data_IF_274528854550
#
_entry.id   IF_274528854550
#
_cell.length_a   1.000
_cell.length_b   1.000
_cell.length_c   1.000
_cell.angle_alpha   90.00
_cell.angle_beta   90.00
_cell.angle_gamma   90.00
#
_symmetry.space_group_name_H-M   'P 1'
#
loop_
_entity.id
_entity.type
_entity.pdbx_description
1 polymer ?
#
# COMPACT_ATOMS: atom_id res chain seq x y z
N UNK A 1 41.27 -142.73 -0.80
CA UNK A 1 42.06 -141.30 -1.19
C UNK A 1 41.08 -140.29 -0.71
N UNK A 2 41.12 -140.10 0.75
CA UNK A 2 42.02 -139.03 1.60
C UNK A 2 41.37 -137.49 0.84
N UNK A 3 40.56 -136.89 2.07
CA UNK A 3 41.15 -135.78 2.79
C UNK A 3 41.39 -134.60 1.34
N UNK A 4 41.05 -133.01 2.25
CA UNK A 4 40.36 -132.77 3.12
C UNK A 4 40.35 -130.93 2.81
N UNK A 5 39.14 -130.06 3.49
CA UNK A 5 39.10 -128.85 3.90
C UNK A 5 39.57 -127.50 2.99
N UNK A 6 38.91 -126.44 2.84
CA UNK A 6 38.93 -125.37 4.04
C UNK A 6 37.82 -124.58 3.64
N UNK A 7 37.06 -124.26 4.86
CA UNK A 7 36.73 -122.94 5.31
C UNK A 7 38.12 -121.85 5.89
N UNK A 8 38.13 -120.84 5.31
CA UNK A 8 38.46 -119.60 5.69
C UNK A 8 38.01 -117.96 5.24
N UNK A 9 37.27 -117.63 5.84
CA UNK A 9 37.07 -116.07 6.43
C UNK A 9 37.95 -114.84 5.70
N UNK A 10 37.30 -113.71 5.08
CA UNK A 10 37.60 -112.29 6.22
C UNK A 10 36.31 -111.43 5.31
N UNK A 11 35.39 -111.05 5.95
CA UNK A 11 35.46 -109.70 6.82
C UNK A 11 35.83 -108.83 6.80
N UNK A 12 34.65 -107.92 6.01
CA UNK A 12 34.64 -106.47 6.61
C UNK A 12 34.02 -105.23 6.23
N UNK A 13 33.12 -105.02 6.54
CA UNK A 13 32.61 -103.56 6.66
C UNK A 13 32.62 -102.43 5.60
N UNK A 14 31.62 -101.70 5.10
CA UNK A 14 31.25 -101.30 4.00
C UNK A 14 30.59 -99.95 4.03
N UNK A 15 30.32 -99.38 5.24
CA UNK A 15 29.42 -98.04 5.30
C UNK A 15 28.77 -97.27 5.28
N UNK A 16 28.17 -97.52 6.62
CA UNK A 16 27.11 -96.56 6.05
C UNK A 16 26.87 -95.37 6.31
N UNK A 17 26.17 -94.64 5.26
CA UNK A 17 25.72 -93.21 4.84
C UNK A 17 24.68 -92.83 4.38
N UNK A 18 23.78 -93.32 5.46
CA UNK A 18 22.69 -92.81 5.90
C UNK A 18 23.15 -90.91 6.21
N UNK A 19 23.70 -90.35 5.51
CA UNK A 19 24.19 -89.12 5.91
C UNK A 19 23.42 -88.29 5.93
N UNK A 20 22.39 -88.27 7.12
CA UNK A 20 22.07 -87.08 7.83
C UNK A 20 21.56 -86.15 7.20
N UNK A 21 20.41 -85.53 7.11
CA UNK A 21 20.48 -84.10 6.27
C UNK A 21 20.30 -83.14 7.52
N UNK A 22 21.39 -83.17 8.07
CA UNK A 22 22.21 -82.60 9.48
C UNK A 22 21.38 -80.58 8.74
N UNK A 23 20.07 -80.40 9.25
CA UNK A 23 19.76 -79.37 9.28
C UNK A 23 20.55 -77.88 9.70
N UNK A 24 21.71 -78.08 9.11
CA UNK A 24 22.67 -77.34 9.97
C UNK A 24 22.31 -75.80 9.52
N UNK A 25 22.23 -74.78 11.22
CA UNK A 25 22.17 -74.00 12.23
C UNK A 25 22.45 -72.53 11.56
N UNK A 26 23.76 -73.04 11.12
CA UNK A 26 24.49 -71.87 9.87
C UNK A 26 23.79 -71.32 8.40
N UNK A 27 22.65 -72.35 8.40
CA UNK A 27 22.05 -72.28 7.18
C UNK A 27 20.85 -70.86 7.72
N UNK A 28 20.49 -71.04 8.47
CA UNK A 28 19.47 -70.02 9.04
C UNK A 28 19.93 -68.97 9.76
N UNK A 29 21.19 -68.67 10.31
CA UNK A 29 21.52 -67.89 10.96
C UNK A 29 21.85 -66.67 9.81
N UNK A 30 22.51 -67.19 8.56
CA UNK A 30 23.00 -66.86 6.98
C UNK A 30 21.20 -66.14 6.66
N UNK A 31 20.44 -66.82 6.40
CA UNK A 31 19.26 -66.49 6.13
C UNK A 31 18.24 -65.50 6.90
N UNK A 32 18.92 -65.04 8.32
CA UNK A 32 17.94 -64.59 9.18
C UNK A 32 18.91 -63.03 9.28
N UNK A 33 20.05 -63.61 9.05
CA UNK A 33 21.30 -62.23 8.96
C UNK A 33 20.92 -61.46 7.53
N UNK A 34 21.07 -61.96 6.19
CA UNK A 34 20.46 -61.28 4.77
C UNK A 34 19.19 -60.83 5.35
N UNK A 35 17.88 -61.54 5.71
CA UNK A 35 17.15 -60.99 5.96
C UNK A 35 17.04 -59.72 6.36
N UNK A 36 17.49 -59.42 7.78
CA UNK A 36 17.93 -58.23 9.03
C UNK A 36 18.64 -57.24 7.88
N UNK A 37 19.36 -57.46 6.76
CA UNK A 37 20.48 -56.76 6.34
C UNK A 37 19.61 -55.81 5.49
N UNK A 38 18.42 -56.97 4.18
CA UNK A 38 17.67 -56.67 3.37
C UNK A 38 16.56 -55.66 3.79
N UNK A 39 16.41 -56.04 5.13
CA UNK A 39 14.74 -54.56 6.05
C UNK A 39 15.76 -53.25 6.07
N UNK A 40 16.94 -53.38 6.71
CA UNK A 40 17.92 -52.56 7.13
C UNK A 40 17.94 -51.61 5.83
N UNK A 41 18.47 -51.75 4.70
CA UNK A 41 18.49 -51.47 3.79
C UNK A 41 17.44 -50.77 2.97
N UNK A 42 16.01 -51.69 2.92
CA UNK A 42 14.92 -51.32 2.73
C UNK A 42 14.35 -49.74 2.89
N UNK A 43 14.26 -50.00 4.58
CA UNK A 43 13.98 -48.65 5.18
C UNK A 43 14.80 -47.37 5.31
N UNK A 44 16.37 -47.69 5.38
CA UNK A 44 17.17 -47.15 5.20
C UNK A 44 16.83 -45.83 4.21
N UNK A 45 17.06 -47.00 2.72
CA UNK A 45 16.89 -46.46 1.61
C UNK A 45 15.65 -45.32 1.35
N UNK A 46 14.30 -46.25 1.54
CA UNK A 46 13.29 -45.20 1.91
C UNK A 46 13.47 -43.73 2.79
N UNK A 47 13.90 -44.19 3.76
CA UNK A 47 13.98 -42.63 4.79
C UNK A 47 14.93 -41.64 4.52
N UNK A 48 15.79 -42.21 3.27
CA UNK A 48 16.84 -41.41 2.80
C UNK A 48 16.28 -40.12 1.31
N UNK A 49 15.30 -41.05 0.66
CA UNK A 49 14.46 -40.62 -0.77
C UNK A 49 13.16 -39.72 0.20
N UNK A 50 12.98 -40.07 1.32
CA UNK A 50 11.70 -39.52 2.08
C UNK A 50 12.17 -37.75 2.06
N UNK A 51 11.37 -37.07 0.50
CA UNK A 51 11.53 -35.03 0.85
C UNK A 51 10.62 -34.93 2.34
N UNK A 52 10.74 -34.44 3.50
CA UNK A 52 9.85 -34.12 4.56
C UNK A 52 9.37 -32.61 4.04
N UNK A 53 8.80 -32.20 3.12
CA UNK A 53 7.94 -30.72 2.55
C UNK A 53 7.24 -30.32 3.62
N UNK A 54 7.45 -29.54 4.21
CA UNK A 54 7.32 -28.93 5.72
C UNK A 54 6.81 -27.36 5.14
N UNK A 55 5.58 -27.30 4.72
CA UNK A 55 5.01 -25.38 4.75
C UNK A 55 4.34 -25.35 5.69
N UNK A 56 5.33 -24.27 6.00
CA UNK A 56 4.89 -22.94 7.14
C UNK A 56 3.73 -22.16 6.14
N UNK A 57 2.29 -22.55 6.79
CA UNK A 57 0.99 -21.92 6.60
C UNK A 57 1.19 -20.67 7.70
N UNK A 58 1.68 -19.64 6.61
CA UNK A 58 1.53 -18.07 7.63
C UNK A 58 0.53 -17.26 7.07
N UNK A 59 -0.59 -16.46 7.60
CA UNK A 59 -1.05 -15.56 7.60
C UNK A 59 -0.48 -14.10 7.32
N UNK A 60 -0.13 -13.86 6.47
CA UNK A 60 0.90 -12.42 5.99
C UNK A 60 -0.61 -11.64 5.42
N UNK A 61 -1.20 -10.59 5.83
CA UNK A 61 -1.86 -10.09 5.11
C UNK A 61 -1.01 -8.21 5.02
N UNK A 62 -1.12 -8.00 3.46
CA UNK A 62 -0.13 -6.99 2.86
C UNK A 62 -1.19 -6.16 3.29
N UNK A 63 -0.95 -5.31 4.18
CA UNK A 63 -1.73 -4.02 4.77
C UNK A 63 -0.66 -2.99 3.94
N UNK A 64 -1.41 -2.14 2.83
CA UNK A 64 -1.13 -0.74 2.38
C UNK A 64 -1.24 0.11 3.42
N UNK A 65 0.29 0.94 3.65
CA UNK A 65 -0.16 1.82 5.03
C UNK A 65 -0.47 3.29 4.09
N UNK A 66 -2.08 3.12 3.66
CA UNK A 66 -2.89 4.68 3.44
C UNK A 66 -2.91 5.25 4.65
N UNK A 67 -1.74 6.28 4.56
CA UNK A 67 -2.02 7.09 5.81
C UNK A 67 -3.37 8.14 5.30
N UNK A 68 -4.55 7.95 5.47
CA UNK A 68 -5.63 8.14 4.65
C UNK A 68 -5.86 9.85 5.16
N UNK A 69 -5.50 11.06 4.29
CA UNK A 69 -5.72 12.37 4.73
C UNK A 69 -7.09 12.17 4.45
N UNK A 70 -7.89 12.94 5.26
CA UNK A 70 -9.16 13.69 5.19
C UNK A 70 -8.53 14.63 4.64
N UNK A 71 -8.93 15.33 3.59
CA UNK A 71 -8.45 16.86 3.09
C UNK A 71 -10.33 17.42 3.37
N UNK A 72 -10.04 18.87 3.98
CA UNK A 72 -11.66 19.28 4.65
C UNK A 72 -11.17 20.66 4.14
N UNK A 73 -11.78 21.13 3.73
CA UNK A 73 -11.77 22.79 3.74
C UNK A 73 -12.34 23.66 4.44
N UNK A 74 -11.81 24.23 5.65
CA UNK A 74 -12.18 25.03 6.85
C UNK A 74 -13.39 25.76 6.65
N UNK A 75 -13.67 26.19 5.57
CA UNK A 75 -14.51 27.45 4.98
C UNK A 75 -15.63 27.27 5.11
N UNK A 76 -15.94 25.47 4.26
CA UNK A 76 -16.96 24.90 3.99
C UNK A 76 -17.62 25.90 2.52
N UNK A 77 -18.20 25.26 1.69
CA UNK A 77 -18.53 25.97 0.06
C UNK A 77 -18.68 24.57 -0.82
N UNK A 78 -19.69 25.52 -1.87
CA UNK A 78 -20.20 24.76 -2.68
C UNK A 78 -19.57 24.38 -3.72
N UNK A 79 -19.54 22.69 -4.18
CA UNK A 79 -18.25 22.47 -5.00
C UNK A 79 -18.80 22.53 -6.97
N UNK A 80 -17.82 23.43 -7.23
CA UNK A 80 -17.76 23.72 -8.72
C UNK A 80 -17.38 22.45 -9.65
N UNK A 81 -16.69 22.06 -9.13
CA UNK A 81 -15.63 20.76 -10.12
C UNK A 81 -14.93 20.03 -8.87
N UNK A 82 -14.62 18.47 -9.46
CA UNK A 82 -13.79 17.90 -9.06
C UNK A 82 -12.67 17.23 -10.15
N UNK A 83 -11.47 17.44 -9.76
CA UNK A 83 -10.69 17.42 -11.18
C UNK A 83 -9.74 16.15 -10.97
N UNK A 84 -10.23 15.25 -10.02
CA UNK A 84 -9.39 13.95 -10.19
C UNK A 84 -10.47 12.78 -9.72
N UNK A 85 -10.07 11.98 -10.22
CA UNK A 85 -11.21 10.39 -10.18
C UNK A 85 -10.05 9.53 -9.53
N UNK A 86 -10.68 8.30 -8.82
CA UNK A 86 -10.38 7.02 -8.15
C UNK A 86 -9.21 6.47 -8.83
N UNK A 87 -8.16 6.56 -7.65
CA UNK A 87 -7.02 5.71 -8.48
C UNK A 87 -6.14 6.64 -9.25
N UNK A 88 -6.16 7.95 -9.20
CA UNK A 88 -5.14 9.41 -9.87
C UNK A 88 -4.14 9.47 -8.57
N UNK A 89 -3.14 9.15 -9.42
CA UNK A 89 -1.54 9.72 -8.73
C UNK A 89 -1.58 11.48 -8.40
N UNK A 90 -1.82 12.03 -7.79
CA UNK A 90 -1.72 13.07 -7.30
C UNK A 90 -0.22 14.03 -6.10
N UNK A 91 0.08 14.54 -6.89
CA UNK A 91 1.11 15.72 -6.27
C UNK A 91 0.90 16.69 -5.20
N UNK A 92 1.89 17.15 -4.29
CA UNK A 92 1.41 17.86 -3.78
C UNK A 92 1.62 19.45 -4.51
N UNK A 93 0.35 20.35 -4.21
CA UNK A 93 0.02 22.02 -5.07
C UNK A 93 -0.98 21.29 -6.23
N UNK A 94 -1.48 20.09 -6.50
CA UNK A 94 -2.45 19.68 -7.57
C UNK A 94 -3.48 20.10 -7.27
N UNK A 95 -4.20 20.92 -8.06
CA UNK A 95 -5.41 21.45 -8.02
C UNK A 95 -6.78 19.64 -7.71
N UNK A 96 -7.37 19.37 -6.76
CA UNK A 96 -8.00 17.85 -6.39
C UNK A 96 -9.68 18.86 -6.32
N UNK A 97 -9.97 19.91 -6.15
CA UNK A 97 -11.27 20.50 -5.96
C UNK A 97 -11.60 21.82 -6.13
N UNK A 98 -12.68 22.30 -6.65
CA UNK A 98 -12.95 23.86 -7.14
C UNK A 98 -14.09 24.09 -6.21
N UNK A 99 -13.91 24.88 -5.60
CA UNK A 99 -15.03 25.52 -4.57
C UNK A 99 -16.05 26.73 -5.78
N UNK A 100 -17.00 26.73 -5.57
CA UNK A 100 -17.85 27.61 -6.16
C UNK A 100 -17.48 29.71 -5.77
N UNK A 101 -16.47 30.15 -6.35
CA UNK A 101 -16.07 31.39 -6.02
C UNK A 101 -17.09 32.58 -5.93
N UNK A 102 -18.60 32.01 -6.18
CA UNK A 102 -19.86 33.40 -6.61
C UNK A 102 -19.87 34.28 -5.55
N UNK A 103 -20.34 33.70 -4.74
CA UNK A 103 -20.72 34.51 -3.32
C UNK A 103 -19.63 35.22 -2.96
N UNK A 104 -18.28 35.00 -2.70
CA UNK A 104 -16.96 35.05 -2.49
C UNK A 104 -16.66 36.63 -2.86
N UNK A 105 -16.88 36.33 -4.54
CA UNK A 105 -16.52 37.33 -5.27
C UNK A 105 -17.44 38.47 -5.60
N UNK A 106 -18.61 37.96 -5.22
CA UNK A 106 -20.17 38.87 -5.09
C UNK A 106 -19.89 40.05 -4.14
N UNK A 107 -19.27 39.36 -2.65
CA UNK A 107 -18.69 39.96 -1.67
C UNK A 107 -18.41 40.74 -1.40
N UNK A 108 -16.84 40.26 -2.04
CA UNK A 108 -15.17 40.60 -2.54
C UNK A 108 -15.59 42.17 -3.41
N UNK A 109 -17.31 42.32 -4.41
CA UNK A 109 -17.41 43.23 -5.13
C UNK A 109 -18.16 44.15 -4.07
N UNK A 110 -18.70 43.79 -3.46
CA UNK A 110 -19.37 45.36 -2.96
C UNK A 110 -18.56 45.34 -1.68
N UNK A 111 -17.58 45.08 -0.73
CA UNK A 111 -16.76 45.51 -0.20
C UNK A 111 -15.79 46.55 -0.48
N UNK A 112 -15.19 46.22 -2.21
CA UNK A 112 -14.49 46.81 -2.41
C UNK A 112 -14.99 48.44 -3.30
N UNK A 113 -16.44 48.20 -3.79
CA UNK A 113 -17.15 49.51 -4.34
C UNK A 113 -17.07 50.48 -2.97
N UNK A 114 -17.91 49.48 -1.75
CA UNK A 114 -18.03 50.54 -0.46
C UNK A 114 -17.02 51.21 -0.09
N UNK A 115 -15.69 50.57 -0.45
CA UNK A 115 -14.35 50.90 0.36
C UNK A 115 -13.84 52.38 -0.54
N UNK A 116 -14.13 52.51 -2.13
CA UNK A 116 -13.88 52.64 -3.25
C UNK A 116 -14.59 54.27 -2.86
N UNK A 117 -16.05 54.07 -2.29
CA UNK A 117 -16.68 54.96 -2.23
C UNK A 117 -16.37 56.13 -0.63
N UNK A 118 -16.43 55.48 0.18
CA UNK A 118 -15.64 55.90 1.58
C UNK A 118 -14.90 56.89 1.11
N UNK A 119 -13.51 56.19 0.52
CA UNK A 119 -12.25 57.11 0.08
C UNK A 119 -12.36 57.88 -0.74
N UNK A 120 -13.27 58.48 -1.50
CA UNK A 120 -13.72 59.12 -2.38
C UNK A 120 -14.61 60.02 -1.62
N UNK A 121 -15.39 60.04 -0.90
CA UNK A 121 -16.03 60.69 -0.03
C UNK A 121 -15.77 61.37 1.01
N UNK A 122 -14.49 60.91 1.58
CA UNK A 122 -13.23 61.19 2.63
C UNK A 122 -12.35 62.51 1.54
N UNK A 123 -11.77 62.29 0.27
CA UNK A 123 -11.29 63.27 -0.31
C UNK A 123 -11.87 64.30 -0.18
N UNK A 124 -12.98 63.82 -1.32
CA UNK A 124 -13.93 65.30 -1.15
C UNK A 124 -14.09 65.87 0.41
N UNK A 125 -14.36 65.87 1.32
CA UNK A 125 -14.38 66.05 2.64
C UNK A 125 -13.46 66.98 3.64
N UNK A 126 -12.53 66.12 2.70
CA UNK A 126 -11.13 67.24 3.19
C UNK A 126 -10.80 68.18 2.23
N UNK A 127 -11.30 67.94 1.09
CA UNK A 127 -10.86 69.38 0.36
C UNK A 127 -11.98 70.49 0.50
N UNK A 128 -13.17 69.99 1.25
CA UNK A 128 -13.91 70.96 1.55
C UNK A 128 -13.77 71.42 3.06
N UNK A 129 -12.72 70.71 3.38
CA UNK A 129 -12.49 71.29 5.09
C UNK A 129 -12.11 72.32 4.65
N UNK A 130 -10.45 72.17 3.83
CA UNK A 130 -9.37 72.49 2.97
C UNK A 130 -9.80 74.00 2.41
N UNK A 131 -11.15 74.38 2.31
CA UNK A 131 -11.47 75.16 1.08
C UNK A 131 -10.50 75.08 -0.29
N UNK A 132 -10.11 73.93 -0.83
CA UNK A 132 -9.15 73.49 -1.98
C UNK A 132 -9.98 73.55 -3.08
N UNK A 133 -9.19 74.30 -3.89
CA UNK A 133 -10.14 74.60 -5.59
C UNK A 133 -10.56 72.94 -6.10
N UNK A 134 -10.07 71.80 -6.01
CA UNK A 134 -10.00 70.61 -6.65
C UNK A 134 -9.92 69.56 -5.76
N UNK A 135 -10.81 68.45 -5.71
CA UNK A 135 -10.59 67.02 -4.95
C UNK A 135 -9.09 66.47 -5.42
N UNK A 136 -8.55 66.12 -4.79
CA UNK A 136 -7.32 65.02 -5.41
C UNK A 136 -7.39 63.68 -4.99
N UNK A 137 -7.99 62.99 -6.33
CA UNK A 137 -8.06 62.02 -6.61
C UNK A 137 -6.89 60.71 -6.95
N UNK A 138 -5.84 61.41 -7.75
CA UNK A 138 -4.68 61.07 -8.35
C UNK A 138 -3.85 60.28 -7.73
N UNK A 139 -4.19 60.13 -6.58
CA UNK A 139 -3.51 58.78 -5.78
C UNK A 139 -4.17 57.87 -4.90
N UNK A 140 -5.71 57.78 -5.94
CA UNK A 140 -6.35 56.71 -4.88
C UNK A 140 -6.84 56.02 -6.18
N UNK A 141 -7.05 54.84 -5.86
CA UNK A 141 -7.46 53.71 -7.08
C UNK A 141 -8.71 53.22 -7.20
N UNK A 142 -9.56 54.55 -7.65
CA UNK A 142 -11.08 54.75 -8.01
C UNK A 142 -11.58 54.52 -9.47
N UNK A 143 -12.71 53.95 -9.34
CA UNK A 143 -13.73 53.91 -10.69
C UNK A 143 -13.93 55.11 -11.10
N UNK A 144 -14.05 55.36 -12.74
CA UNK A 144 -14.27 57.04 -12.56
C UNK A 144 -15.49 57.28 -13.00
N UNK A 145 -16.65 56.13 -12.57
CA UNK A 145 -17.90 56.65 -12.34
C UNK A 145 -17.83 57.30 -10.38
N UNK A 146 -17.15 56.80 -9.57
CA UNK A 146 -17.15 57.10 -8.60
C UNK A 146 -16.16 58.88 -8.28
N UNK A 147 -15.74 59.04 -9.07
CA UNK A 147 -14.79 60.09 -9.07
C UNK A 147 -15.83 61.32 -9.59
N UNK A 148 -16.09 60.87 -10.80
CA UNK A 148 -17.34 61.44 -11.63
C UNK A 148 -18.15 61.82 -10.45
N UNK A 149 -18.68 60.99 -9.77
CA UNK A 149 -19.68 61.05 -8.85
C UNK A 149 -19.22 62.58 -7.82
N UNK A 150 -18.84 62.38 -7.16
CA UNK A 150 -18.21 63.22 -6.19
C UNK A 150 -17.79 64.51 -6.43
N UNK A 151 -16.95 64.43 -7.89
CA UNK A 151 -16.64 66.01 -8.22
C UNK A 151 -17.73 67.02 -8.66
N UNK A 152 -18.94 65.83 -9.05
CA UNK A 152 -20.23 66.52 -9.42
C UNK A 152 -21.21 67.16 -8.00
N UNK A 153 -20.83 66.69 -6.96
CA UNK A 153 -21.12 66.87 -5.35
C UNK A 153 -20.31 68.08 -4.94
N UNK A 154 -19.41 67.80 -5.07
CA UNK A 154 -18.14 69.20 -4.59
C UNK A 154 -18.53 70.28 -5.82
N UNK A 155 -18.65 70.08 -6.58
CA UNK A 155 -18.94 71.92 -7.29
C UNK A 155 -20.27 72.03 -7.01
N UNK A 156 -21.49 71.15 -6.88
CA UNK A 156 -22.69 71.76 -6.57
C UNK A 156 -22.33 72.15 -5.31
N UNK A 157 -22.05 71.20 -3.77
CA UNK A 157 -21.92 72.55 -2.71
C UNK A 157 -21.15 73.72 -2.56
N UNK A 158 -20.10 73.94 -3.53
CA UNK A 158 -19.12 75.16 -3.56
C UNK A 158 -19.92 76.22 -4.36
N UNK A 159 -21.28 75.66 -5.05
CA UNK A 159 -22.27 76.59 -5.44
C UNK A 159 -23.15 77.69 -4.70
N UNK A 160 -23.74 76.64 -3.92
CA UNK A 160 -24.64 77.49 -2.58
C UNK A 160 -23.96 77.53 -1.50
N UNK A 161 -22.40 77.89 -1.32
CA UNK A 161 -21.50 78.45 -0.14
C UNK A 161 -20.87 79.84 -0.49
N UNK A 162 -20.99 79.99 -1.87
CA UNK A 162 -20.51 81.41 -2.29
C UNK A 162 -21.73 81.78 -3.06
#
# INVERSE_FOLDING_TARGET
MITTTNDKSRDRNGGDKNKARQFGITSRILASSALAGALVFAIGGWAAQAKLSGAVITHGQVVVSEQVKTIQHRDGGIIAAIRVDNGTAVRKGDVLLVLDDTQTRVELSIVKAQLQQFTAAHARLVAERDEADAVGFDTLDLSPAVISGETRLFEANRRMVA
#
